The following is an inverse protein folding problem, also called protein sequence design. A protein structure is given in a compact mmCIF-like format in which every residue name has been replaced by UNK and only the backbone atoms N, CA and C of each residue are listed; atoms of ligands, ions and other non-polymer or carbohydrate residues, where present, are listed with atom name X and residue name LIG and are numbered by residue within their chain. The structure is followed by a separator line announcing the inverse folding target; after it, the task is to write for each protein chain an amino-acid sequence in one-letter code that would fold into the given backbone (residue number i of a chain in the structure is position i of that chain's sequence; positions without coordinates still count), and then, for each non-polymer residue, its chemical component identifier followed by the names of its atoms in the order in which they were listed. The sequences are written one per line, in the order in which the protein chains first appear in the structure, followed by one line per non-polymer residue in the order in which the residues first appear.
data_IF_018166222872
#
_entry.id   IF_018166222872
#
_cell.length_a   1.000
_cell.length_b   1.000
_cell.length_c   1.000
_cell.angle_alpha   90.00
_cell.angle_beta   90.00
_cell.angle_gamma   90.00
#
_symmetry.space_group_name_H-M   'P 1'
#
loop_
_entity.id
_entity.type
_entity.pdbx_description
1 polymer ?
#
# COMPACT_ATOMS: atom_id res chain seq x y z
N UNK A 1 20.36 -20.51 -0.07
CA UNK A 1 20.37 -19.35 1.19
C UNK A 1 20.14 -17.88 -0.18
N UNK A 2 18.42 -17.26 -0.06
CA UNK A 2 18.47 -16.12 -0.43
C UNK A 2 19.46 -15.25 0.29
N UNK A 3 20.45 -14.19 -0.32
CA UNK A 3 21.08 -13.47 0.22
C UNK A 3 21.22 -12.24 -0.78
N UNK A 4 19.91 -11.61 -1.09
CA UNK A 4 19.57 -10.60 -1.79
C UNK A 4 19.07 -9.61 -0.85
N UNK A 5 20.13 -8.94 -0.59
CA UNK A 5 19.15 -7.29 0.22
C UNK A 5 18.10 -6.42 -1.11
N UNK A 6 18.22 -6.58 -2.09
CA UNK A 6 17.35 -5.82 -2.80
C UNK A 6 15.75 -6.34 -3.23
N UNK A 7 15.45 -7.69 -2.47
CA UNK A 7 14.49 -8.10 -2.82
C UNK A 7 13.42 -7.62 -1.68
N UNK A 8 12.28 -6.60 -2.73
CA UNK A 8 11.00 -6.11 -2.23
C UNK A 8 9.83 -6.90 -2.34
N UNK A 9 9.83 -8.22 -2.41
CA UNK A 9 8.52 -9.14 -2.20
C UNK A 9 8.83 -10.19 -3.65
N UNK A 10 7.71 -11.42 -3.15
CA UNK A 10 7.50 -12.61 -3.59
C UNK A 10 6.07 -12.80 -4.22
N UNK A 11 5.67 -13.59 -5.44
CA UNK A 11 5.39 -14.12 -5.94
C UNK A 11 5.18 -15.45 -5.31
N UNK A 12 3.97 -16.10 -5.01
CA UNK A 12 4.22 -17.34 -4.93
C UNK A 12 3.12 -18.04 -5.39
N UNK A 13 3.31 -19.58 -5.70
CA UNK A 13 2.67 -20.54 -6.43
C UNK A 13 1.69 -20.77 -5.48
N UNK A 14 0.18 -20.98 -5.72
CA UNK A 14 -1.21 -21.18 -4.92
C UNK A 14 -1.39 -22.38 -4.48
N UNK A 15 -1.17 -23.19 -3.26
CA UNK A 15 -1.94 -24.65 -2.71
C UNK A 15 -0.34 -25.37 -3.41
N UNK A 16 0.40 -24.87 -3.02
CA UNK A 16 2.08 -25.72 -2.75
C UNK A 16 2.22 -25.99 -1.76
N UNK A 17 2.90 -27.13 -1.50
CA UNK A 17 3.49 -27.88 -0.41
C UNK A 17 3.94 -26.88 0.26
N UNK A 18 5.08 -26.25 -1.11
CA UNK A 18 6.55 -25.12 -0.39
C UNK A 18 6.01 -23.75 -0.64
N UNK A 19 5.48 -23.48 -1.58
CA UNK A 19 5.35 -22.06 -1.89
C UNK A 19 3.90 -21.45 -1.25
N UNK A 20 2.53 -22.27 -0.64
CA UNK A 20 1.46 -21.85 -0.73
C UNK A 20 1.22 -20.61 0.71
N UNK A 21 0.71 -19.70 0.77
CA UNK A 21 0.72 -19.02 1.78
C UNK A 21 -0.50 -19.22 2.52
N UNK A 22 -1.38 -19.71 2.04
CA UNK A 22 -2.71 -20.52 2.60
C UNK A 22 -3.43 -21.73 1.84
N UNK A 23 -3.92 -22.90 2.49
CA UNK A 23 -5.34 -23.41 2.59
C UNK A 23 -3.99 -25.03 1.18
N UNK A 24 -3.20 -24.62 1.68
CA UNK A 24 -2.02 -26.53 1.41
C UNK A 24 -2.55 -27.08 2.22
N UNK A 25 -3.16 -28.27 1.11
CA UNK A 25 -3.09 -29.54 1.56
C UNK A 25 -2.67 -30.17 2.76
N UNK A 26 -3.42 -30.53 3.75
CA UNK A 26 -2.27 -30.84 4.75
C UNK A 26 -3.28 -32.58 4.49
N UNK A 27 -2.45 -34.05 4.73
CA UNK A 27 -3.15 -35.07 4.41
C UNK A 27 -2.79 -35.72 6.03
N UNK A 28 -3.84 -36.31 6.46
CA UNK A 28 -3.88 -36.88 7.41
C UNK A 28 -3.48 -38.81 7.60
N UNK A 29 -3.24 -39.31 8.87
CA UNK A 29 -2.64 -40.58 8.56
C UNK A 29 -4.21 -41.25 8.38
N UNK A 30 -3.93 -42.68 7.71
CA UNK A 30 -5.22 -43.57 7.76
C UNK A 30 -6.37 -42.86 6.77
N UNK A 31 -5.89 -42.66 5.58
CA UNK A 31 -6.62 -42.06 4.31
C UNK A 31 -8.13 -41.51 4.85
N UNK A 32 -7.68 -40.50 5.84
CA UNK A 32 -8.80 -39.60 6.31
C UNK A 32 -8.66 -38.65 5.24
N UNK A 33 -9.48 -37.91 4.75
CA UNK A 33 -10.03 -36.55 4.05
C UNK A 33 -8.77 -35.58 4.29
N UNK A 34 -8.10 -35.18 3.12
CA UNK A 34 -7.11 -33.69 3.31
C UNK A 34 -7.98 -32.66 3.99
N UNK A 35 -7.39 -31.38 4.29
CA UNK A 35 -7.95 -30.28 5.36
C UNK A 35 -7.06 -29.55 4.34
N UNK A 36 -7.51 -28.30 4.02
CA UNK A 36 -6.73 -27.07 3.35
C UNK A 36 -6.18 -26.15 4.24
N UNK A 37 -5.57 -26.32 5.63
CA UNK A 37 -5.29 -25.02 6.50
C UNK A 37 -4.12 -25.36 6.31
N UNK A 38 -2.89 -25.93 5.81
CA UNK A 38 -1.85 -25.81 5.78
C UNK A 38 -0.88 -24.84 5.29
N UNK A 39 0.30 -24.42 5.45
CA UNK A 39 1.30 -23.24 5.02
C UNK A 39 2.62 -24.02 3.95
N UNK A 40 2.98 -23.55 2.79
CA UNK A 40 4.22 -24.27 2.58
C UNK A 40 5.32 -23.77 3.12
N UNK A 41 6.69 -24.40 3.27
CA UNK A 41 7.08 -24.54 3.90
C UNK A 41 8.23 -23.52 3.85
N UNK A 42 8.33 -23.06 2.76
CA UNK A 42 9.04 -22.00 2.06
C UNK A 42 8.44 -20.15 2.84
N UNK A 43 7.58 -20.81 2.20
CA UNK A 43 6.21 -19.47 2.80
C UNK A 43 6.12 -19.46 4.02
N UNK A 44 6.38 -20.02 4.82
CA UNK A 44 6.70 -20.04 6.43
C UNK A 44 7.65 -19.45 6.60
N UNK A 45 8.80 -19.93 6.17
CA UNK A 45 10.34 -19.62 6.83
C UNK A 45 10.42 -18.29 5.96
N UNK A 46 9.89 -17.80 4.88
CA UNK A 46 10.06 -15.69 4.53
C UNK A 46 9.57 -14.77 5.96
N UNK A 47 8.13 -15.36 6.06
CA UNK A 47 6.90 -14.64 6.61
C UNK A 47 7.97 -14.58 8.23
N UNK A 48 8.75 -15.84 8.64
CA UNK A 48 9.38 -15.76 10.15
C UNK A 48 10.43 -14.82 9.84
N UNK A 49 11.35 -14.81 9.19
CA UNK A 49 12.57 -14.26 8.83
C UNK A 49 12.37 -12.81 8.28
N UNK A 50 11.17 -12.33 7.71
CA UNK A 50 11.31 -11.51 6.90
C UNK A 50 9.44 -10.90 6.97
N UNK A 51 9.14 -10.63 7.99
CA UNK A 51 7.66 -10.13 8.50
C UNK A 51 6.96 -8.92 7.86
N UNK A 52 7.31 -8.58 7.61
CA UNK A 52 6.82 -7.16 6.35
C UNK A 52 7.00 -7.61 5.25
N UNK A 53 7.83 -8.10 4.61
CA UNK A 53 8.39 -8.11 2.64
C UNK A 53 7.19 -8.66 2.71
N UNK A 54 6.20 -7.44 1.48
CA UNK A 54 5.40 -8.06 0.40
C UNK A 54 5.75 -10.17 -0.25
N UNK A 55 3.98 -10.37 -0.05
CA UNK A 55 4.30 -11.79 -0.38
C UNK A 55 2.98 -12.05 -0.66
N UNK A 56 2.56 -12.19 -1.95
CA UNK A 56 1.37 -12.58 -1.96
C UNK A 56 1.24 -13.92 -3.04
N UNK A 57 0.05 -14.31 -3.70
CA UNK A 57 -0.08 -15.80 -4.57
C UNK A 57 -0.60 -15.55 -6.13
N UNK A 58 0.26 -15.80 -7.08
CA UNK A 58 -0.32 -15.16 -7.99
C UNK A 58 -2.07 -15.60 -9.02
N UNK A 59 -2.24 -16.35 -7.95
CA UNK A 59 -3.82 -16.46 -8.01
C UNK A 59 -4.65 -15.59 -7.51
N UNK A 60 -4.52 -14.71 -6.88
CA UNK A 60 -4.92 -13.92 -5.70
C UNK A 60 -4.92 -12.66 -6.31
N UNK A 61 -3.27 -12.50 -7.57
CA UNK A 61 -3.29 -10.87 -8.00
C UNK A 61 -4.17 -10.91 -9.15
N UNK A 62 -5.01 -12.09 -9.39
CA UNK A 62 -6.19 -11.85 -10.51
C UNK A 62 -7.61 -11.02 -9.97
N UNK A 63 -7.65 -10.73 -8.00
CA UNK A 63 -8.55 -9.60 -7.65
C UNK A 63 -7.99 -8.02 -7.93
N UNK A 64 -7.89 -7.06 -8.47
CA UNK A 64 -7.55 -6.09 -8.86
C UNK A 64 -7.55 -5.11 -7.51
N UNK A 65 -7.68 -5.89 -6.49
CA UNK A 65 -7.84 -4.96 -4.90
C UNK A 65 -6.43 -5.23 -4.40
N UNK A 66 -6.23 -7.01 -4.60
CA UNK A 66 -5.25 -7.58 -3.79
C UNK A 66 -4.13 -6.75 -4.67
N UNK A 67 -4.39 -6.83 -5.91
CA UNK A 67 -3.07 -6.24 -6.54
C UNK A 67 -2.59 -5.50 -6.31
N UNK A 68 -3.43 -4.15 -6.30
CA UNK A 68 -3.03 -2.51 -5.76
C UNK A 68 -2.19 -2.96 -4.50
N UNK A 69 -3.28 -3.37 -3.73
CA UNK A 69 -2.03 -3.49 -2.37
C UNK A 69 -0.96 -3.87 -2.79
N UNK A 70 -0.67 -5.49 -3.17
CA UNK A 70 0.28 -5.88 -2.90
C UNK A 70 1.50 -5.07 -3.91
N UNK A 71 1.23 -4.40 -4.86
CA UNK A 71 2.17 -3.15 -5.72
C UNK A 71 2.56 -2.37 -4.74
N UNK A 72 1.54 -0.97 -3.92
CA UNK A 72 1.46 -0.12 -3.50
C UNK A 72 2.41 -0.67 -1.97
N UNK A 73 2.51 -2.36 -2.10
CA UNK A 73 3.50 -2.60 -1.04
C UNK A 73 4.86 -2.52 -1.26
N UNK A 74 4.98 -3.29 -2.40
CA UNK A 74 6.09 -4.04 -3.18
C UNK A 74 7.36 -2.11 -2.98
N UNK A 75 6.53 -1.23 -3.99
CA UNK A 75 7.61 -0.21 -4.02
C UNK A 75 7.49 0.87 -2.78
N UNK A 76 6.47 0.73 -2.18
CA UNK A 76 7.06 1.61 -0.53
C UNK A 76 7.64 1.00 0.24
N UNK A 77 8.15 -0.50 0.13
CA UNK A 77 9.05 -1.57 0.95
C UNK A 77 10.14 -1.15 -0.04
N UNK A 78 10.35 -0.68 -1.58
CA UNK A 78 11.85 -0.46 -1.97
C UNK A 78 12.04 1.12 -1.64
N UNK A 79 11.29 1.75 -1.85
CA UNK A 79 11.71 3.34 -1.58
C UNK A 79 12.02 3.67 0.05
N UNK A 80 11.24 2.35 1.02
CA UNK A 80 11.99 2.76 2.12
C UNK A 80 13.16 2.05 2.48
N UNK A 81 13.56 0.88 1.83
CA UNK A 81 15.09 0.34 1.72
C UNK A 81 16.16 1.23 1.02
N UNK A 82 15.38 1.93 -0.17
CA UNK A 82 16.65 3.34 -0.76
C UNK A 82 16.64 4.51 0.26
N UNK A 83 16.02 4.82 0.90
CA UNK A 83 15.28 5.92 1.59
C UNK A 83 16.75 5.82 2.95
N UNK A 84 16.62 4.67 3.31
CA UNK A 84 17.57 3.98 4.45
C UNK A 84 19.05 4.24 4.15
N UNK A 85 19.19 3.59 2.67
CA UNK A 85 20.31 3.24 2.40
C UNK A 85 21.04 4.66 1.88
N UNK A 86 20.55 5.55 1.31
CA UNK A 86 20.96 6.88 1.09
C UNK A 86 21.53 7.78 2.56
N UNK A 87 21.39 7.19 3.50
CA UNK A 87 22.01 7.81 4.41
C UNK A 87 21.54 9.67 4.99
N UNK A 88 20.02 9.00 5.02
CA UNK A 88 19.05 10.23 4.40
C UNK A 88 19.19 11.39 5.81
N UNK A 89 19.06 12.60 6.17
CA UNK A 89 19.20 13.74 6.98
C UNK A 89 17.63 13.45 7.79
N UNK A 90 17.47 14.41 8.73
CA UNK A 90 16.52 14.34 9.45
C UNK A 90 14.92 15.53 8.44
N UNK A 91 15.72 16.27 8.11
CA UNK A 91 14.87 16.69 6.84
C UNK A 91 14.40 16.08 5.85
N UNK A 92 15.05 14.91 5.19
CA UNK A 92 14.84 13.76 4.17
C UNK A 92 13.95 13.07 4.65
N UNK A 93 13.77 12.40 6.01
CA UNK A 93 12.71 11.83 6.70
C UNK A 93 11.64 12.74 6.81
N UNK A 94 11.52 13.56 7.17
CA UNK A 94 10.06 14.80 6.92
C UNK A 94 9.63 14.94 5.71
N UNK A 95 10.53 15.07 4.48
CA UNK A 95 10.02 14.92 2.98
C UNK A 95 9.46 13.84 2.89
N UNK A 96 10.31 12.26 3.08
CA UNK A 96 9.66 11.45 2.93
C UNK A 96 8.60 10.96 3.81
N UNK A 97 8.64 10.96 4.75
CA UNK A 97 7.09 10.90 5.55
C UNK A 97 5.93 11.88 5.32
N UNK A 98 6.06 12.66 4.96
CA UNK A 98 5.17 13.68 4.46
C UNK A 98 4.43 13.54 2.41
N UNK A 99 5.89 12.65 2.13
CA UNK A 99 5.09 11.89 0.71
C UNK A 99 4.03 10.86 0.95
N UNK A 100 4.54 9.92 1.95
CA UNK A 100 3.65 8.71 2.46
C UNK A 100 2.29 8.86 3.06
N UNK A 101 2.35 10.19 3.82
CA UNK A 101 1.48 10.23 4.79
C UNK A 101 -0.42 9.68 4.57
N UNK A 102 -0.68 10.08 3.29
CA UNK A 102 -1.81 9.54 3.37
C UNK A 102 -2.19 8.36 2.60
N UNK A 103 -1.04 7.44 2.01
CA UNK A 103 -0.94 6.20 2.31
C UNK A 103 -1.05 5.39 3.35
N UNK A 104 -0.30 5.75 4.11
CA UNK A 104 -0.43 5.16 5.57
C UNK A 104 -1.77 5.53 5.77
N UNK A 105 -1.88 6.37 5.70
CA UNK A 105 -3.39 6.84 6.37
C UNK A 105 -4.50 6.16 6.34
N UNK A 106 -4.34 6.06 4.62
CA UNK A 106 -5.59 4.36 3.84
C UNK A 106 -5.55 3.44 4.62
N UNK A 107 -4.38 2.80 5.25
CA UNK A 107 -4.11 1.38 5.71
C UNK A 107 -4.34 1.65 6.79
N UNK A 108 -3.90 2.88 7.87
CA UNK A 108 -3.53 2.40 8.98
C UNK A 108 -3.66 3.51 9.84
N UNK A 109 -4.85 3.98 10.32
CA UNK A 109 -5.08 5.48 11.37
C UNK A 109 -3.92 5.64 12.21
N UNK A 110 -4.32 4.49 12.88
CA UNK A 110 -2.98 4.33 14.34
C UNK A 110 -0.76 4.27 13.88
N UNK A 111 -1.07 3.63 12.99
CA UNK A 111 -0.05 4.01 12.38
C UNK A 111 0.55 5.60 11.80
N UNK A 112 -0.38 6.09 11.08
CA UNK A 112 -0.12 7.25 11.01
C UNK A 112 -0.05 8.29 11.89
N UNK A 113 -0.97 8.12 13.02
CA UNK A 113 -0.51 8.93 13.92
C UNK A 113 1.03 8.87 14.98
N UNK A 114 1.20 7.41 14.95
CA UNK A 114 2.77 6.91 15.89
C UNK A 114 3.68 7.51 14.80
N UNK A 115 3.67 7.24 13.25
CA UNK A 115 4.91 8.02 12.59
C UNK A 115 5.22 9.31 12.74
N UNK A 116 3.82 9.90 12.55
CA UNK A 116 3.55 11.74 12.97
C UNK A 116 4.70 11.76 14.18
N UNK A 117 4.46 10.88 14.89
CA UNK A 117 4.81 11.45 16.57
C UNK A 117 6.59 10.88 16.25
N UNK A 118 6.59 10.19 15.70
CA UNK A 118 8.27 9.64 15.76
C UNK A 118 9.31 10.81 14.93
N UNK A 119 8.26 11.08 13.69
CA UNK A 119 8.83 12.72 12.99
C UNK A 119 9.01 13.74 13.65
N UNK A 120 7.79 13.81 14.46
CA UNK A 120 7.90 15.22 15.53
C UNK A 120 9.16 15.31 16.25
N UNK A 121 9.81 13.83 16.52
CA UNK A 121 10.88 13.89 17.55
C UNK A 121 10.73 15.05 18.73
N UNK A 122 9.79 14.73 19.45
CA UNK A 122 9.84 15.47 21.08
C UNK A 122 10.38 15.32 22.11
N UNK A 123 11.28 14.10 22.06
CA UNK A 123 12.26 13.69 22.57
C UNK A 123 13.30 13.79 22.68
N UNK A 124 13.52 14.18 21.40
CA UNK A 124 15.05 15.05 20.85
C UNK A 124 16.11 13.48 20.84
N UNK A 125 15.82 12.37 20.15
CA UNK A 125 16.08 11.37 20.06
C UNK A 125 17.57 11.62 18.84
N UNK A 126 18.44 10.89 18.89
CA UNK A 126 19.24 10.87 17.61
C UNK A 126 18.84 10.16 16.05
N UNK A 127 19.22 11.06 15.43
CA UNK A 127 18.22 10.01 14.10
C UNK A 127 18.57 8.35 13.48
N UNK A 128 19.57 8.16 14.13
CA UNK A 128 19.57 6.47 13.32
C UNK A 128 18.61 5.63 14.34
N UNK A 129 17.77 6.25 15.71
CA UNK A 129 17.32 6.00 16.43
C UNK A 129 15.80 5.88 16.33
N UNK A 130 15.51 7.30 15.64
CA UNK A 130 14.34 7.87 14.67
C UNK A 130 14.20 6.88 13.46
N UNK A 131 15.43 6.67 12.65
CA UNK A 131 15.10 6.17 11.77
C UNK A 131 14.99 4.16 11.77
N UNK A 132 15.48 3.65 12.92
CA UNK A 132 15.49 2.10 13.22
C UNK A 132 13.22 2.31 12.97
N UNK A 133 13.16 3.04 14.42
CA UNK A 133 11.57 3.72 15.02
C UNK A 133 10.89 3.68 13.39
N UNK A 134 10.98 4.24 13.02
CA UNK A 134 10.30 4.98 11.71
C UNK A 134 10.30 3.97 10.96
N UNK A 135 11.27 3.08 10.54
CA UNK A 135 11.17 1.85 9.43
C UNK A 135 10.41 1.17 10.13
N UNK A 136 10.55 0.61 11.52
CA UNK A 136 10.00 -0.87 11.71
C UNK A 136 8.29 -0.10 12.07
N UNK A 137 7.42 0.79 12.18
CA UNK A 137 6.14 1.17 12.16
C UNK A 137 5.91 1.35 10.90
N UNK A 138 6.59 2.13 10.01
CA UNK A 138 6.38 2.23 8.38
C UNK A 138 6.39 1.08 7.68
N UNK A 139 6.77 -0.20 7.95
CA UNK A 139 6.69 -1.54 7.25
C UNK A 139 5.95 -1.96 7.90
N UNK A 140 5.29 -1.92 8.82
CA UNK A 140 4.43 -2.69 9.69
C UNK A 140 2.44 -1.78 9.02
N UNK A 141 2.65 -0.41 8.84
CA UNK A 141 1.53 -0.01 8.58
C UNK A 141 1.42 -0.35 6.64
N UNK A 142 2.66 -0.33 5.66
CA UNK A 142 2.21 -0.85 4.44
C UNK A 142 1.76 -2.57 4.49
N UNK A 143 2.23 -3.21 5.47
CA UNK A 143 1.89 -4.67 5.16
C UNK A 143 0.50 -4.84 5.70
N UNK A 144 -0.12 -3.70 6.50
CA UNK A 144 -1.66 -3.84 6.35
C UNK A 144 -2.59 -3.80 5.40
N UNK A 145 -3.19 -4.05 4.58
CA UNK A 145 -4.57 -3.98 3.64
C UNK A 145 -5.48 -2.73 3.73
N UNK A 146 -5.23 -1.93 3.26
CA UNK A 146 -6.26 -1.00 3.26
C UNK A 146 -7.94 -1.16 3.16
N UNK A 147 -8.68 -0.57 3.53
CA UNK A 147 -10.14 -0.84 3.16
C UNK A 147 -10.92 0.30 2.49
N UNK A 148 -12.35 0.51 2.10
CA UNK A 148 -12.56 1.47 1.26
C UNK A 148 -13.24 2.70 2.01
N UNK A 149 -13.78 2.29 3.14
CA UNK A 149 -13.92 3.89 3.95
C UNK A 149 -12.47 4.79 4.54
N UNK A 150 -11.43 3.86 4.71
CA UNK A 150 -10.19 4.51 5.22
C UNK A 150 -9.60 5.44 3.88
N UNK A 151 -9.73 4.72 2.75
CA UNK A 151 -9.86 5.41 1.35
C UNK A 151 -10.53 6.08 0.73
N UNK A 152 -11.60 6.48 1.02
CA UNK A 152 -12.34 7.20 0.99
C UNK A 152 -12.27 8.65 1.79
N UNK A 153 -12.00 8.45 3.03
CA UNK A 153 -11.71 9.18 3.98
C UNK A 153 -10.48 9.99 3.50
N UNK A 154 -9.64 9.23 3.28
CA UNK A 154 -8.47 9.90 2.48
C UNK A 154 -8.83 11.21 1.07
N UNK A 155 -9.65 10.63 0.34
CA UNK A 155 -10.06 10.88 -0.90
C UNK A 155 -10.58 12.17 -0.61
N UNK A 156 -11.60 12.09 0.65
CA UNK A 156 -12.49 13.28 1.00
C UNK A 156 -11.36 14.21 1.57
N UNK A 157 -10.04 13.61 2.21
CA UNK A 157 -8.90 15.11 2.38
C UNK A 157 -8.19 15.51 1.48
N UNK A 158 -8.16 14.59 0.28
CA UNK A 158 -7.29 15.34 -0.59
C UNK A 158 -8.32 16.17 -1.62
N UNK A 159 -9.77 15.87 -1.54
CA UNK A 159 -10.62 16.75 -1.97
C UNK A 159 -10.93 18.65 -1.26
N UNK A 160 -10.76 18.27 0.00
CA UNK A 160 -10.71 19.76 0.91
C UNK A 160 -9.47 20.73 0.57
N UNK A 161 -8.67 19.84 -0.49
CA UNK A 161 -7.44 20.92 -0.83
C UNK A 161 -8.25 21.92 -1.73
N UNK A 162 -9.15 21.44 -2.87
CA UNK A 162 -9.12 22.75 -4.19
C UNK A 162 -11.39 22.95 -4.05
N UNK A 163 -11.76 22.19 -2.95
CA UNK A 163 -13.28 22.31 -2.90
C UNK A 163 -13.38 24.16 -2.70
N UNK A 164 -12.72 24.66 -2.23
CA UNK A 164 -13.03 26.22 -2.54
C UNK A 164 -12.44 26.95 -3.91
N UNK A 165 -12.13 25.95 -4.83
CA UNK A 165 -11.37 26.87 -5.92
C UNK A 165 -12.51 26.33 -7.23
N UNK A 166 -13.49 25.25 -6.97
CA UNK A 166 -14.24 24.69 -7.97
C UNK A 166 -15.50 25.50 -7.79
N UNK A 167 -16.39 24.85 -9.21
CA UNK A 167 -18.01 25.25 -8.52
C UNK A 167 -18.31 24.50 -7.81
N UNK A 168 -20.01 25.17 -7.92
CA UNK A 168 -20.87 24.28 -6.80
C UNK A 168 -21.07 22.75 -7.81
N UNK A 169 -21.51 23.02 -9.15
CA UNK A 169 -21.57 21.08 -10.07
C UNK A 169 -20.12 20.74 -10.00
N UNK A 170 -19.40 21.34 -10.10
CA UNK A 170 -17.83 20.21 -10.45
C UNK A 170 -17.95 19.59 -8.64
N UNK A 171 -18.52 20.22 -7.89
CA UNK A 171 -17.78 19.67 -6.50
C UNK A 171 -19.07 18.64 -6.16
N UNK A 172 -20.42 18.91 -6.68
CA UNK A 172 -21.25 17.59 -6.67
C UNK A 172 -21.06 16.52 -7.64
N UNK A 173 -20.48 16.55 -8.27
CA UNK A 173 -19.81 15.46 -9.25
C UNK A 173 -18.91 15.12 -8.50
N UNK A 174 -17.42 15.66 -7.97
CA UNK A 174 -16.60 14.98 -7.23
C UNK A 174 -16.95 14.07 -6.07
N UNK A 175 -18.38 15.21 -5.12
CA UNK A 175 -18.70 14.22 -4.01
C UNK A 175 -19.34 12.79 -4.15
N UNK A 176 -20.48 12.71 -5.37
CA UNK A 176 -20.95 12.02 -6.52
C UNK A 176 -19.98 10.60 -6.53
N UNK A 177 -19.12 11.26 -7.81
CA UNK A 177 -17.69 9.85 -7.71
C UNK A 177 -17.39 9.20 -6.36
N UNK A 178 -16.43 9.90 -5.21
CA UNK A 178 -16.57 9.60 -4.42
C UNK A 178 -17.48 8.89 -3.64
N UNK A 179 -18.27 8.90 -3.82
CA UNK A 179 -19.58 7.94 -2.87
C UNK A 179 -19.95 6.59 -3.92
N UNK A 180 -19.65 6.88 -4.93
CA UNK A 180 -19.76 5.73 -5.92
C UNK A 180 -19.25 5.04 -5.49
N UNK A 181 -17.53 5.37 -5.39
CA UNK A 181 -16.28 4.47 -5.28
C UNK A 181 -16.98 3.76 -3.88
N UNK A 182 -17.32 4.93 -2.89
CA UNK A 182 -17.71 3.72 -1.22
C UNK A 182 -18.47 2.60 -1.57
N UNK A 183 -19.35 3.04 -2.40
CA UNK A 183 -20.61 1.86 -2.78
C UNK A 183 -19.96 0.96 -3.53
N UNK A 184 -18.93 0.88 -4.12
CA UNK A 184 -18.28 0.05 -4.66
C UNK A 184 -19.44 -0.14 -6.70
N UNK A 185 -19.72 1.42 -6.75
CA UNK A 185 -20.33 1.23 -8.14
C UNK A 185 -18.95 1.62 -9.36
N UNK A 186 -17.85 2.55 -9.19
CA UNK A 186 -16.78 2.82 -9.58
C UNK A 186 -15.63 2.32 -8.94
N UNK A 187 -14.50 1.64 -9.77
CA UNK A 187 -13.04 1.45 -9.18
C UNK A 187 -12.26 2.88 -8.58
N UNK A 188 -11.47 2.57 -7.74
CA UNK A 188 -10.66 3.45 -7.20
C UNK A 188 -9.74 4.54 -7.99
N UNK A 189 -9.69 3.87 -9.12
CA UNK A 189 -8.74 4.40 -10.37
C UNK A 189 -9.71 5.37 -10.97
N UNK A 190 -10.79 5.67 -11.00
CA UNK A 190 -12.01 6.71 -11.69
C UNK A 190 -11.35 7.77 -10.88
N UNK A 191 -11.98 7.62 -9.48
CA UNK A 191 -11.78 8.67 -8.50
C UNK A 191 -10.61 8.76 -8.49
N UNK A 192 -8.87 8.49 -8.48
CA UNK A 192 -7.79 8.92 -8.42
C UNK A 192 -7.53 9.63 -9.70
N UNK A 193 -7.95 9.68 -11.03
CA UNK A 193 -7.97 10.64 -12.03
C UNK A 193 -8.42 11.60 -11.61
N UNK A 194 -9.77 11.64 -11.35
CA UNK A 194 -10.79 12.96 -10.88
C UNK A 194 -9.65 13.49 -10.21
N UNK A 195 -9.16 13.43 -8.83
CA UNK A 195 -8.34 14.16 -7.93
C UNK A 195 -7.56 14.76 -8.46
N UNK A 196 -6.68 13.64 -9.55
CA UNK A 196 -5.19 13.74 -10.08
C UNK A 196 -5.59 15.10 -11.32
N UNK A 197 -6.48 15.22 -11.95
CA UNK A 197 -6.96 16.25 -12.53
C UNK A 197 -6.75 17.72 -12.37
N UNK A 198 -7.47 18.03 -10.83
CA UNK A 198 -7.78 18.88 -10.22
C UNK A 198 -6.67 19.68 -9.68
N UNK A 199 -5.91 18.08 -8.75
CA UNK A 199 -4.31 18.45 -8.17
C UNK A 199 -3.70 19.23 -9.42
N UNK A 200 -3.78 19.09 -10.68
CA UNK A 200 -2.71 19.55 -11.97
C UNK A 200 -4.03 21.12 -11.64
N UNK A 201 -4.44 20.96 -12.26
CA UNK A 201 -5.33 22.02 -12.42
C UNK A 201 -5.16 23.32 -11.62
N UNK A 202 -5.26 22.95 -10.36
CA UNK A 202 -4.89 23.87 -8.89
C UNK A 202 -3.34 24.23 -8.55
N UNK A 203 -2.99 23.16 -9.52
CA UNK A 203 -0.96 23.38 -9.45
C UNK A 203 -0.54 22.77 -7.59
N UNK A 204 -1.35 21.55 -6.90
CA UNK A 204 -1.50 21.43 -5.53
C UNK A 204 -0.40 20.91 -5.06
N UNK A 205 0.90 21.47 -4.78
CA UNK A 205 2.27 21.31 -4.89
C UNK A 205 2.16 19.85 -4.04
N UNK A 206 1.51 20.31 -2.66
CA UNK A 206 1.66 18.99 -1.23
C UNK A 206 0.75 17.69 -2.14
N UNK A 207 -0.01 17.62 -2.80
CA UNK A 207 -0.53 16.42 -3.03
C UNK A 207 -0.12 15.93 -4.40
N UNK A 208 0.71 16.34 -4.86
CA UNK A 208 1.54 16.31 -6.39
C UNK A 208 2.80 14.91 -5.36
N UNK A 209 3.56 15.47 -4.78
CA UNK A 209 4.48 14.39 -4.19
C UNK A 209 3.88 13.41 -3.32
N UNK A 210 2.25 13.09 -3.39
CA UNK A 210 2.00 11.89 -2.66
C UNK A 210 1.88 10.44 -3.21
N UNK A 211 2.50 9.82 -2.86
CA UNK A 211 3.05 8.36 -2.91
C UNK A 211 1.34 7.56 -3.25
N UNK A 212 0.17 7.87 -2.54
CA UNK A 212 -0.90 7.32 -2.88
C UNK A 212 -1.80 7.82 -3.74
N UNK A 213 -1.57 8.96 -4.74
CA UNK A 213 -1.62 9.31 -6.18
C UNK A 213 -0.90 8.98 -6.81
N UNK A 214 0.36 8.26 -6.83
CA UNK A 214 1.17 7.56 -7.53
C UNK A 214 2.04 6.59 -7.05
N UNK A 215 1.80 5.64 -6.70
CA UNK A 215 2.13 4.40 -5.67
C UNK A 215 3.34 3.96 -6.56
N UNK A 216 3.02 3.82 -7.63
CA UNK A 216 3.69 2.61 -8.63
C UNK A 216 3.80 3.40 -9.88
N UNK A 217 4.51 2.83 -11.14
CA UNK A 217 4.55 3.09 -12.33
C UNK A 217 3.37 3.01 -12.81
N UNK A 218 2.51 3.80 -13.64
CA UNK A 218 1.73 4.00 -14.39
C UNK A 218 1.29 2.62 -14.80
N UNK A 219 2.60 2.01 -15.58
CA UNK A 219 2.20 0.78 -16.88
C UNK A 219 1.91 -0.57 -15.89
N UNK A 220 2.06 -0.67 -14.84
CA UNK A 220 1.62 -1.67 -14.12
C UNK A 220 0.20 -1.79 -13.44
N UNK A 221 -0.11 -0.33 -13.49
CA UNK A 221 -1.79 -0.35 -13.39
C UNK A 221 -2.42 -1.02 -14.39
N UNK A 222 -2.69 -1.58 -14.26
CA UNK A 222 -3.69 -2.60 -15.56
C UNK A 222 -4.79 -2.79 -14.76
N UNK A 223 -5.67 -1.61 -14.51
CA UNK A 223 -6.62 -1.91 -13.27
C UNK A 223 -7.73 -2.29 -14.01
N UNK A 224 -7.93 -2.29 -15.37
CA UNK A 224 -9.27 -2.97 -16.42
C UNK A 224 -8.58 -4.32 -17.07
N UNK A 225 -8.99 -5.30 -17.24
CA UNK A 225 -8.99 -7.04 -17.95
C UNK A 225 -9.41 -6.59 -19.42
N UNK A 226 -8.22 -5.42 -20.21
CA UNK A 226 -8.64 -5.27 -21.70
C UNK A 226 -8.26 -6.39 -22.09
N UNK A 227 -7.83 -7.59 -21.83
CA UNK A 227 -8.41 -9.08 -22.75
C UNK A 227 -10.26 -9.56 -23.61
N UNK A 228 -10.74 -8.10 -22.48
CA UNK A 228 -12.47 -8.48 -23.39
C UNK A 228 -12.62 -8.29 -24.33
N UNK A 229 -11.36 -7.53 -24.95
CA UNK A 229 -11.97 -6.43 -26.43
C UNK A 229 -10.47 -6.99 -27.40
N UNK A 230 -9.97 -8.20 -27.32
CA UNK A 230 -9.33 -8.53 -28.12
C UNK A 230 -9.85 -10.21 -28.97
#
# INVERSE_FOLDING_TARGET
KIQNDDLCGFILKSASPTCGLERVKVYKPFNAPSVKNGVGVFAKQIKEKYPYLPVEEEGRLIDPWLRENFLMQIFAYQDLHNFIKSNPSFNDLVIFHTSYKYLIYSKAQKSYTTLGRIVANKEKKQLDEILLEYKEEFLKAISLKGNVNKTYNVLLHMFGYFKKLITKEEKEDILQALQEFKDKIIPLIAVMKIINLYVKRFDVQYLKVQKFLNPYPKELSLRSDIKAYK
#
